data_IF_314373384256
#
_entry.id   IF_314373384256
#
_cell.length_a   1.000
_cell.length_b   1.000
_cell.length_c   1.000
_cell.angle_alpha   90.00
_cell.angle_beta   90.00
_cell.angle_gamma   90.00
#
_symmetry.space_group_name_H-M   'P 1'
#
loop_
_entity.id
_entity.type
_entity.pdbx_description
1 polymer ?
#
# COMPACT_ATOMS: atom_id res chain seq x y z
N UNK A 1 14.44 10.11 -0.62
CA UNK A 1 14.29 10.77 -1.89
C UNK A 1 12.79 10.53 -2.85
N UNK A 2 12.03 12.28 -2.95
CA UNK A 2 10.47 12.19 -3.34
C UNK A 2 9.49 11.48 -2.78
N UNK A 3 9.93 9.84 -2.94
CA UNK A 3 8.29 9.32 -2.35
C UNK A 3 8.94 8.90 -0.83
N UNK A 4 9.87 9.36 -0.15
CA UNK A 4 10.04 9.45 1.29
C UNK A 4 9.31 10.68 1.76
N UNK A 5 9.33 11.55 1.00
CA UNK A 5 8.55 12.97 1.70
C UNK A 5 7.07 12.64 0.99
N UNK A 6 6.67 11.91 -0.10
CA UNK A 6 5.68 12.09 -0.35
C UNK A 6 4.69 10.86 1.10
N UNK A 7 5.56 9.46 1.51
CA UNK A 7 4.39 8.98 2.48
C UNK A 7 4.92 10.18 3.83
N UNK A 8 5.98 10.85 4.27
CA UNK A 8 5.63 11.89 5.28
C UNK A 8 4.70 12.80 5.58
N UNK A 9 4.94 13.33 3.83
CA UNK A 9 3.29 14.65 3.86
C UNK A 9 2.20 13.54 4.16
N UNK A 10 1.62 12.20 3.03
CA UNK A 10 0.54 11.58 3.77
C UNK A 10 0.06 11.28 5.00
N UNK A 11 1.05 11.56 5.97
CA UNK A 11 0.53 11.29 7.05
C UNK A 11 0.09 12.44 7.95
N UNK A 12 0.84 13.07 7.56
CA UNK A 12 0.43 14.77 8.48
C UNK A 12 -1.10 15.11 7.52
N UNK A 13 -1.63 14.87 6.18
CA UNK A 13 -2.40 15.74 5.32
C UNK A 13 -3.57 14.44 6.08
N UNK A 14 -3.51 13.27 5.76
CA UNK A 14 -4.59 12.49 6.40
C UNK A 14 -4.49 12.08 7.63
N UNK A 15 -3.88 12.68 8.42
CA UNK A 15 -3.64 12.11 10.01
C UNK A 15 -3.43 10.53 10.38
N UNK A 16 -3.31 9.47 9.25
CA UNK A 16 -2.76 8.65 9.47
C UNK A 16 -1.79 8.41 10.33
N UNK A 17 -1.17 7.03 10.78
CA UNK A 17 -0.25 6.25 11.49
C UNK A 17 0.87 6.07 10.72
N UNK A 18 0.31 5.62 9.47
CA UNK A 18 1.15 4.89 8.72
C UNK A 18 0.78 5.07 6.93
N UNK A 19 1.95 5.44 6.35
CA UNK A 19 1.59 5.41 4.87
C UNK A 19 2.96 4.78 4.17
N UNK A 20 2.56 4.32 3.56
CA UNK A 20 4.02 3.30 2.18
C UNK A 20 3.24 3.77 0.70
N UNK A 21 4.40 3.74 0.19
CA UNK A 21 4.59 3.46 -1.53
C UNK A 21 4.73 2.20 -1.89
N UNK A 22 3.92 1.58 -2.67
CA UNK A 22 4.04 0.16 -3.63
C UNK A 22 4.15 0.10 -4.33
N UNK A 23 5.36 -0.30 -5.37
CA UNK A 23 5.08 -0.46 -6.79
C UNK A 23 4.99 -1.71 -7.30
N UNK A 24 3.94 -1.79 -8.00
CA UNK A 24 3.49 -2.91 -9.37
C UNK A 24 4.42 -3.31 -10.07
N UNK A 25 5.56 -4.20 -10.11
CA UNK A 25 6.03 -5.44 -11.03
C UNK A 25 5.52 -5.56 -11.97
N UNK A 26 5.80 -5.33 -13.68
CA UNK A 26 4.88 -5.96 -14.42
C UNK A 26 5.65 -7.39 -14.41
N UNK A 27 6.83 -7.24 -14.79
CA UNK A 27 7.75 -8.67 -15.34
C UNK A 27 7.58 -9.62 -14.79
N UNK A 28 7.96 -9.42 -13.43
CA UNK A 28 8.33 -10.72 -11.96
C UNK A 28 6.80 -10.60 -11.47
N UNK A 29 5.88 -9.93 -11.93
CA UNK A 29 4.60 -10.23 -11.18
C UNK A 29 4.28 -9.80 -9.74
N UNK A 30 5.07 -8.88 -9.13
CA UNK A 30 5.61 -8.72 -7.74
C UNK A 30 5.41 -7.19 -7.54
N UNK A 31 4.93 -6.90 -6.01
CA UNK A 31 4.57 -5.79 -5.15
C UNK A 31 6.05 -5.68 -4.91
N UNK A 32 6.59 -4.49 -5.02
CA UNK A 32 8.14 -3.59 -3.83
C UNK A 32 7.39 -2.75 -3.37
N UNK A 33 8.34 -2.43 -2.08
CA UNK A 33 8.35 -1.68 -1.22
C UNK A 33 8.93 -0.34 -1.54
N UNK A 34 8.79 0.73 -1.73
CA UNK A 34 8.91 1.82 -2.79
C UNK A 34 9.94 2.84 -1.03
N UNK A 35 8.89 2.98 -0.43
CA UNK A 35 9.22 4.06 0.66
C UNK A 35 8.10 4.12 1.50
N UNK A 36 7.78 4.56 3.17
CA UNK A 36 7.36 4.21 4.03
C UNK A 36 8.05 5.46 5.20
N UNK A 37 6.77 5.79 5.90
CA UNK A 37 6.63 6.35 7.15
C UNK A 37 5.52 6.32 8.40
N UNK A 38 6.41 6.01 9.77
CA UNK A 38 4.85 5.35 10.53
C UNK A 38 5.24 3.69 10.62
N UNK A 39 6.25 3.18 9.93
CA UNK A 39 6.57 1.46 10.07
C UNK A 39 7.61 1.34 10.02
N UNK A 40 8.05 0.45 10.96
CA UNK A 40 9.42 -0.31 10.48
C UNK A 40 9.79 -1.19 9.59
N UNK A 41 10.62 -1.44 9.90
CA UNK A 41 11.58 -2.22 8.46
C UNK A 41 10.62 -3.70 8.29
N UNK A 42 10.91 -4.30 10.01
CA UNK A 42 9.89 -5.85 9.75
C UNK A 42 8.31 -5.41 9.12
N UNK A 43 7.66 -4.60 9.43
CA UNK A 43 6.21 -4.45 8.88
C UNK A 43 6.53 -3.94 7.08
N UNK A 44 7.33 -3.80 6.55
CA UNK A 44 7.41 -2.92 5.47
C UNK A 44 7.39 -4.23 4.69
N UNK A 45 8.19 -5.73 5.31
CA UNK A 45 8.79 -6.72 4.65
C UNK A 45 7.52 -7.50 4.90
N UNK A 46 7.11 -7.60 6.11
CA UNK A 46 5.85 -8.13 6.45
C UNK A 46 4.75 -7.90 5.40
N UNK A 47 4.11 -6.88 5.40
CA UNK A 47 3.14 -5.82 4.59
C UNK A 47 3.85 -6.78 3.07
N UNK A 48 4.55 -7.02 2.61
CA UNK A 48 4.91 -7.26 1.36
C UNK A 48 4.90 -9.02 1.02
N UNK A 49 5.44 -9.84 2.27
CA UNK A 49 5.54 -11.35 2.43
C UNK A 49 4.21 -11.41 2.88
N UNK A 50 2.68 -10.66 3.47
CA UNK A 50 1.50 -10.76 3.64
C UNK A 50 0.72 -10.46 2.59
N UNK A 51 1.18 -9.87 1.74
CA UNK A 51 0.14 -9.36 0.60
C UNK A 51 -0.34 -10.55 -0.16
N UNK A 52 -1.69 -11.07 0.58
CA UNK A 52 -2.27 -12.19 -0.02
C UNK A 52 -3.01 -11.89 -1.31
N UNK A 53 -1.52 -12.65 -1.99
CA UNK A 53 -1.41 -12.63 -3.66
C UNK A 53 -1.90 -11.21 -4.00
N UNK A 54 -1.35 -11.05 -5.49
CA UNK A 54 -1.52 -9.48 -6.50
C UNK A 54 -2.55 -9.13 -6.92
N UNK A 55 -3.58 -10.20 -6.13
CA UNK A 55 -5.23 -9.34 -7.19
C UNK A 55 -5.62 -8.21 -6.67
N UNK A 56 -5.59 -8.36 -5.19
CA UNK A 56 -6.34 -7.18 -4.80
C UNK A 56 -5.36 -5.83 -4.93
N UNK A 57 -3.72 -6.05 -4.69
CA UNK A 57 -4.04 -4.58 -5.05
C UNK A 57 -3.48 -4.58 -6.53
N UNK A 58 -3.20 -5.52 -7.73
CA UNK A 58 -3.44 -5.57 -9.04
C UNK A 58 -5.05 -4.60 -9.28
N UNK A 59 -6.12 -5.30 -8.48
CA UNK A 59 -7.76 -4.60 -9.10
C UNK A 59 -7.45 -2.89 -8.79
N UNK A 60 -6.41 -2.73 -7.79
CA UNK A 60 -6.49 -1.15 -7.08
C UNK A 60 -6.08 -0.79 -8.38
N UNK A 61 -4.45 -0.67 -8.52
CA UNK A 61 -3.73 -0.51 -9.34
C UNK A 61 -4.10 -0.53 -11.03
N UNK A 62 -4.78 -1.68 -11.78
CA UNK A 62 -5.81 -2.04 -12.87
C UNK A 62 -6.73 -1.02 -13.51
N UNK A 63 -7.64 -0.68 -12.20
CA UNK A 63 -9.04 0.06 -12.39
C UNK A 63 -8.60 1.59 -12.09
N UNK A 64 -7.58 1.78 -11.47
CA UNK A 64 -7.47 3.87 -11.82
C UNK A 64 -8.13 3.94 -10.57
N UNK A 65 -9.01 2.93 -9.65
CA UNK A 65 -9.82 3.62 -8.60
C UNK A 65 -9.30 3.38 -7.41
N UNK A 66 -9.10 4.34 -6.64
CA UNK A 66 -8.95 4.62 -4.74
C UNK A 66 -10.21 3.83 -4.25
N UNK A 67 -9.35 3.31 -3.46
CA UNK A 67 -9.98 2.37 -2.26
C UNK A 67 -9.82 2.97 -0.88
N UNK A 68 -11.25 3.64 -0.35
CA UNK A 68 -11.31 3.76 1.05
C UNK A 68 -12.04 2.57 1.87
N UNK A 69 -11.10 1.64 2.56
CA UNK A 69 -12.06 0.94 3.59
C UNK A 69 -11.69 1.53 5.48
N UNK A 70 -12.86 2.02 5.72
CA UNK A 70 -13.29 2.48 6.94
C UNK A 70 -13.09 1.53 8.17
N UNK A 71 -13.76 0.26 7.98
CA UNK A 71 -13.74 -1.04 8.88
C UNK A 71 -12.52 -2.28 7.79
N UNK A 72 -11.08 -2.21 8.17
CA UNK A 72 -10.15 -3.31 7.79
C UNK A 72 -11.12 -4.93 8.60
N UNK A 73 -11.57 -4.66 9.76
CA UNK A 73 -11.09 -5.94 10.32
C UNK A 73 -12.73 -6.85 9.99
N UNK A 74 -13.83 -5.85 9.27
CA UNK A 74 -14.86 -6.77 9.01
C UNK A 74 -14.63 -6.57 7.12
N UNK A 75 -13.82 -6.06 6.46
CA UNK A 75 -13.82 -6.08 5.48
C UNK A 75 -12.87 -7.17 4.57
N UNK A 76 -13.90 -8.01 3.97
CA UNK A 76 -13.37 -9.28 3.71
C UNK A 76 -12.25 -8.73 2.24
N UNK A 77 -12.30 -8.06 1.62
CA UNK A 77 -10.95 -7.29 1.01
C UNK A 77 -9.72 -7.22 1.63
N UNK A 78 -9.82 -7.42 2.83
CA UNK A 78 -8.20 -6.85 3.60
C UNK A 78 -7.90 -8.88 4.23
N UNK A 79 -6.40 -8.55 3.89
CA UNK A 79 -5.34 -9.91 3.53
C UNK A 79 -5.83 -10.41 5.04
N UNK A 80 -5.97 -11.74 5.80
CA UNK A 80 -6.40 -11.74 7.11
C UNK A 80 -4.84 -11.15 8.05
N UNK A 81 -3.60 -11.49 7.40
CA UNK A 81 -2.62 -11.12 7.85
C UNK A 81 -1.85 -9.63 8.22
N UNK A 82 -3.02 -8.57 7.54
CA UNK A 82 -2.63 -7.54 7.80
C UNK A 82 -3.54 -6.68 8.66
N UNK A 83 -4.50 -7.63 9.26
CA UNK A 83 -5.68 -7.40 10.21
C UNK A 83 -4.74 -8.15 11.80
N UNK A 84 -3.94 -9.09 11.23
CA UNK A 84 -3.78 -10.13 12.59
C UNK A 84 -2.00 -9.21 13.13
N UNK A 85 -1.39 -8.84 11.98
CA UNK A 85 0.20 -8.42 11.98
C UNK A 85 0.23 -7.66 12.38
N UNK A 86 -0.50 -6.47 11.22
CA UNK A 86 -0.32 -5.06 10.96
C UNK A 86 -0.87 -4.20 11.95
N UNK A 87 -2.16 -4.80 12.68
CA UNK A 87 -3.29 -4.38 13.39
C UNK A 87 -3.89 -3.42 12.26
N UNK A 88 -3.84 -3.69 11.35
CA UNK A 88 -4.93 -2.30 10.33
C UNK A 88 -6.22 -2.42 10.83
N UNK A 89 -6.86 -0.37 10.90
CA UNK A 89 -8.03 -0.71 11.30
C UNK A 89 -8.72 0.48 10.02
N UNK A 90 -8.30 0.53 9.72
CA UNK A 90 -8.80 1.45 8.27
C UNK A 90 -7.59 2.12 7.18
N UNK A 91 -7.79 1.68 5.86
CA UNK A 91 -6.86 1.54 4.58
C UNK A 91 -7.46 2.84 3.47
N UNK A 92 -6.69 3.52 3.06
CA UNK A 92 -6.99 4.33 1.77
C UNK A 92 -5.68 3.99 0.94
N UNK A 93 -6.20 3.43 -0.35
CA UNK A 93 -5.38 2.82 -1.32
C UNK A 93 -5.46 4.05 -2.63
N UNK A 94 -4.29 4.50 -3.00
CA UNK A 94 -4.51 5.47 -3.78
C UNK A 94 -3.64 5.29 -4.49
N UNK A 95 -4.18 5.10 -6.08
CA UNK A 95 -3.02 4.61 -7.67
C UNK A 95 -2.56 5.55 -7.37
N UNK A 96 -1.31 5.58 -7.80
CA UNK A 96 -0.24 6.85 -8.35
C UNK A 96 0.41 6.38 -9.47
N UNK A 97 0.47 7.44 -10.88
CA UNK A 97 0.51 7.26 -12.02
C UNK A 97 1.69 8.25 -12.25
N UNK A 98 2.77 7.76 -12.55
CA UNK A 98 3.59 8.87 -13.45
C UNK A 98 3.34 9.49 -14.66
N UNK A 99 3.38 10.21 -15.19
CA UNK A 99 2.78 11.15 -16.61
C UNK A 99 2.94 9.91 -18.11
N UNK A 100 3.28 8.87 -17.88
CA UNK A 100 3.25 7.59 -18.52
C UNK A 100 3.01 6.19 -18.20
N UNK A 101 3.48 5.64 -17.12
CA UNK A 101 3.66 4.51 -16.24
C UNK A 101 3.18 4.62 -15.29
N UNK A 102 2.31 3.29 -14.59
CA UNK A 102 2.81 3.10 -12.77
C UNK A 102 4.41 3.12 -12.32
N UNK A 103 4.15 3.51 -11.32
CA UNK A 103 5.35 4.01 -10.62
C UNK A 103 6.36 2.60 -10.62
N UNK A 104 7.28 2.10 -11.18
CA UNK A 104 7.97 1.26 -11.42
C UNK A 104 8.53 0.83 -12.76
N UNK A 105 10.46 0.61 -12.96
CA UNK A 105 11.33 0.27 -13.50
C UNK A 105 12.01 -0.41 -13.58
#
# INVERSE_FOLDING_TARGET
MIYEQIAEQSIKLLSCQTACILAWEEQEQIVRFVAGHGMNEADGESLLAMSGGPECLQQIGSQHQTVAIDDAQADPRVPPAWKEELDVQALLCVPIWGAEDPLGS
#
